data_IF_242914872544
#
_entry.id   IF_242914872544
#
_cell.length_a   1.000
_cell.length_b   1.000
_cell.length_c   1.000
_cell.angle_alpha   90.00
_cell.angle_beta   90.00
_cell.angle_gamma   90.00
#
_symmetry.space_group_name_H-M   'P 1'
#
loop_
_entity.id
_entity.type
_entity.pdbx_description
1 polymer ?
#
# COMPACT_ATOMS: atom_id res chain seq x y z
N UNK A 1 -3.16 -29.98 1.37
CA UNK A 1 -2.60 -28.75 0.19
C UNK A 1 -2.85 -27.58 1.00
N UNK A 2 -1.51 -26.61 0.97
CA UNK A 2 -1.94 -25.68 1.52
C UNK A 2 -2.69 -24.67 0.41
N UNK A 3 -3.65 -23.70 1.32
CA UNK A 3 -4.47 -22.92 0.47
C UNK A 3 -3.54 -21.78 -0.35
N UNK A 4 -2.23 -21.38 -0.55
CA UNK A 4 -1.73 -21.01 -1.30
C UNK A 4 -1.20 -21.84 -2.92
N UNK A 5 -1.13 -23.46 -2.61
CA UNK A 5 -0.85 -23.90 -3.83
C UNK A 5 -2.27 -24.11 -4.39
N UNK A 6 -3.04 -24.17 -3.93
CA UNK A 6 -4.44 -24.75 -4.27
C UNK A 6 -4.94 -23.26 -5.52
N UNK A 7 -4.67 -21.67 -4.45
CA UNK A 7 -5.04 -20.97 -5.29
C UNK A 7 -3.96 -20.57 -6.12
N UNK A 8 -2.96 -20.76 -6.29
CA UNK A 8 -1.99 -20.59 -7.09
C UNK A 8 -2.07 -20.80 -8.49
N UNK A 9 -2.40 -22.59 -8.18
CA UNK A 9 -2.56 -23.55 -9.82
C UNK A 9 -3.88 -22.63 -10.27
N UNK A 10 -4.69 -22.55 -9.63
CA UNK A 10 -6.07 -22.10 -10.04
C UNK A 10 -6.26 -20.78 -10.83
N UNK A 11 -5.27 -20.10 -10.16
CA UNK A 11 -4.75 -18.89 -10.49
C UNK A 11 -4.34 -19.15 -11.88
N UNK A 12 -3.17 -19.82 -12.11
CA UNK A 12 -2.19 -20.11 -13.39
C UNK A 12 -3.38 -20.43 -14.36
N UNK A 13 -4.20 -21.50 -13.58
CA UNK A 13 -5.17 -21.84 -14.95
C UNK A 13 -5.98 -20.90 -15.80
N UNK A 14 -6.83 -20.20 -14.57
CA UNK A 14 -7.15 -18.95 -15.15
C UNK A 14 -6.52 -18.12 -16.21
N UNK A 15 -5.32 -17.99 -16.39
CA UNK A 15 -4.41 -16.68 -17.27
C UNK A 15 -4.38 -17.53 -18.46
N UNK A 16 -4.35 -18.93 -18.29
CA UNK A 16 -3.68 -19.88 -19.43
C UNK A 16 -5.75 -19.58 -20.38
N UNK A 17 -6.84 -20.07 -19.24
CA UNK A 17 -8.38 -20.48 -20.03
C UNK A 17 -9.10 -19.37 -20.37
N UNK A 18 -8.69 -18.07 -19.44
CA UNK A 18 -9.52 -16.96 -18.79
C UNK A 18 -11.22 -17.00 -18.98
N UNK A 19 -11.50 -17.81 -18.36
CA UNK A 19 -12.53 -18.24 -17.94
C UNK A 19 -13.08 -17.28 -16.83
N UNK A 20 -14.04 -16.97 -17.14
CA UNK A 20 -15.30 -15.76 -15.96
C UNK A 20 -15.27 -16.92 -14.98
N UNK A 21 -16.05 -17.72 -15.24
CA UNK A 21 -16.61 -18.92 -14.13
C UNK A 21 -15.60 -19.29 -13.03
N UNK A 22 -14.38 -19.61 -13.73
CA UNK A 22 -13.12 -20.02 -12.68
C UNK A 22 -12.46 -18.37 -11.95
N UNK A 23 -12.78 -17.61 -12.30
CA UNK A 23 -12.16 -16.18 -12.00
C UNK A 23 -13.15 -15.78 -10.88
N UNK A 24 -14.56 -16.02 -11.39
CA UNK A 24 -15.60 -16.04 -9.97
C UNK A 24 -15.51 -16.75 -8.54
N UNK A 25 -14.80 -17.85 -9.17
CA UNK A 25 -14.62 -19.37 -7.86
C UNK A 25 -13.66 -19.13 -7.54
N UNK A 26 -11.98 -18.58 -8.07
CA UNK A 26 -10.78 -18.10 -7.34
C UNK A 26 -11.33 -16.92 -6.55
N UNK A 27 -12.19 -16.22 -6.41
CA UNK A 27 -12.60 -14.72 -5.93
C UNK A 27 -13.53 -15.70 -4.56
N UNK A 28 -14.69 -15.94 -5.16
CA UNK A 28 -15.01 -16.72 -4.03
C UNK A 28 -14.49 -17.35 -2.62
N UNK A 29 -13.12 -18.47 -3.28
CA UNK A 29 -11.95 -19.19 -2.65
C UNK A 29 -11.39 -18.02 -1.30
N UNK A 30 -11.03 -16.88 -2.33
CA UNK A 30 -10.45 -15.58 -1.21
C UNK A 30 -11.37 -14.94 -0.35
N UNK A 31 -12.78 -14.84 -0.49
CA UNK A 31 -13.67 -14.38 0.84
C UNK A 31 -13.56 -14.49 1.80
N UNK A 32 -13.29 -15.69 2.75
CA UNK A 32 -12.99 -16.19 4.27
C UNK A 32 -11.80 -15.46 4.37
N UNK A 33 -10.23 -15.84 3.41
CA UNK A 33 -9.10 -15.03 4.07
C UNK A 33 -9.45 -13.35 4.03
N UNK A 34 -9.90 -12.53 3.33
CA UNK A 34 -9.74 -11.23 2.99
C UNK A 34 -11.14 -10.83 4.09
N UNK A 35 -12.51 -11.15 4.71
CA UNK A 35 -12.61 -10.84 5.45
C UNK A 35 -11.90 -11.40 6.85
N UNK A 36 -11.23 -12.73 7.04
CA UNK A 36 -10.13 -12.31 8.24
C UNK A 36 -9.16 -11.07 8.36
N UNK A 37 -8.77 -10.90 7.24
CA UNK A 37 -7.98 -10.08 7.08
C UNK A 37 -8.48 -8.37 7.46
N UNK A 38 -9.41 -8.57 6.93
CA UNK A 38 -10.58 -7.11 7.15
C UNK A 38 -11.01 -6.56 8.55
N UNK A 39 -10.89 -8.40 9.27
CA UNK A 39 -11.19 -7.89 10.77
C UNK A 39 -10.30 -7.72 11.45
N UNK A 40 -8.94 -8.15 11.05
CA UNK A 40 -7.43 -8.10 11.95
C UNK A 40 -6.89 -6.65 11.58
N UNK A 41 -7.76 -6.03 10.56
CA UNK A 41 -7.12 -4.79 10.26
C UNK A 41 -8.11 -3.90 11.52
N UNK A 42 -9.22 -4.25 11.30
CA UNK A 42 -10.30 -3.25 12.19
C UNK A 42 -9.86 -3.39 13.80
N UNK A 43 -9.71 -4.58 14.00
CA UNK A 43 -8.84 -4.83 15.44
C UNK A 43 -7.75 -4.11 15.52
N UNK A 44 -6.72 -4.10 14.76
CA UNK A 44 -5.62 -3.38 14.78
C UNK A 44 -5.87 -1.54 14.88
N UNK A 45 -7.06 -1.22 13.96
CA UNK A 45 -7.23 0.19 14.14
C UNK A 45 -7.84 0.94 15.59
N UNK A 46 -8.73 -0.19 15.93
CA UNK A 46 -9.30 -0.30 17.40
C UNK A 46 -8.53 0.03 18.76
N UNK A 47 -6.99 -0.77 18.28
CA UNK A 47 -6.13 -1.42 19.24
C UNK A 47 -5.16 0.55 19.22
N UNK A 48 -5.27 0.67 18.19
CA UNK A 48 -4.41 2.28 18.18
C UNK A 48 -5.52 3.74 18.36
N UNK A 49 -6.86 3.40 18.79
CA UNK A 49 -7.93 4.18 19.00
C UNK A 49 -8.47 4.86 17.72
N UNK A 50 -8.23 4.37 17.04
CA UNK A 50 -8.88 4.24 15.56
C UNK A 50 -9.80 3.87 15.19
N UNK A 51 -11.35 4.43 14.82
CA UNK A 51 -12.63 3.70 14.44
C UNK A 51 -12.11 3.60 12.87
N UNK A 52 -11.75 2.64 12.38
CA UNK A 52 -11.71 2.49 10.60
C UNK A 52 -13.01 1.02 10.54
N UNK A 53 -13.38 1.41 9.49
CA UNK A 53 -15.19 0.79 9.38
C UNK A 53 -14.46 -0.80 9.22
N UNK A 54 -15.16 -1.83 9.30
CA UNK A 54 -14.49 -3.32 8.52
C UNK A 54 -14.69 -3.20 7.08
N UNK A 55 -15.90 -2.54 6.44
CA UNK A 55 -16.30 -2.54 5.32
C UNK A 55 -15.41 -1.30 4.30
N UNK A 56 -14.60 -0.46 4.95
CA UNK A 56 -13.49 0.33 3.93
C UNK A 56 -12.51 -0.76 3.61
N UNK A 57 -11.96 -1.98 4.83
CA UNK A 57 -11.00 -2.42 4.47
C UNK A 57 -11.35 -3.76 3.98
N UNK A 58 -12.83 -4.28 3.93
CA UNK A 58 -13.14 -5.00 3.26
C UNK A 58 -13.38 -4.92 1.63
N UNK A 59 -14.13 -4.06 1.27
CA UNK A 59 -14.40 -3.56 -0.30
C UNK A 59 -12.94 -3.18 -1.06
N UNK A 60 -11.32 -2.63 -0.19
CA UNK A 60 -10.48 -2.43 -0.75
C UNK A 60 -9.23 -3.24 -1.15
N UNK A 61 -9.55 -4.59 -0.22
CA UNK A 61 -9.27 -6.10 -0.39
C UNK A 61 -9.98 -6.82 -1.37
N UNK A 62 -11.27 -6.38 -1.59
CA UNK A 62 -11.73 -7.40 -2.75
C UNK A 62 -11.25 -6.69 -4.00
N UNK A 63 -10.78 -5.35 -4.24
CA UNK A 63 -10.81 -4.53 -5.43
C UNK A 63 -9.25 -5.23 -5.67
N UNK A 64 -8.36 -4.88 -4.60
CA UNK A 64 -6.61 -5.40 -4.60
C UNK A 64 -6.82 -6.89 -4.87
N UNK A 65 -8.01 -7.52 -4.52
CA UNK A 65 -7.72 -8.94 -4.94
C UNK A 65 -7.52 -9.53 -6.81
N UNK A 66 -8.81 -8.65 -6.93
CA UNK A 66 -8.94 -8.82 -8.28
C UNK A 66 -7.99 -7.65 -9.10
N UNK A 67 -7.57 -6.93 -9.02
CA UNK A 67 -6.54 -5.83 -9.21
C UNK A 67 -4.90 -7.39 -9.38
N UNK A 68 -5.48 -7.77 -8.55
CA UNK A 68 -3.55 -8.59 -8.54
C UNK A 68 -3.71 -9.74 -9.10
N UNK A 69 -4.99 -10.51 -9.54
CA UNK A 69 -5.12 -11.27 -10.42
C UNK A 69 -5.05 -11.15 -12.04
N UNK A 70 -6.04 -9.87 -12.43
CA UNK A 70 -5.41 -9.24 -13.17
C UNK A 70 -3.88 -8.88 -13.95
N UNK A 71 -3.27 -7.91 -12.85
CA UNK A 71 -2.29 -7.68 -13.26
C UNK A 71 -0.93 -9.16 -13.62
N UNK A 72 -1.13 -9.87 -12.53
CA UNK A 72 -0.17 -10.94 -12.40
C UNK A 72 -0.52 -11.75 -14.25
N UNK A 73 -2.22 -11.81 -14.57
CA UNK A 73 -2.52 -12.09 -15.94
C UNK A 73 -1.74 -11.90 -16.77
N UNK A 74 -1.56 -10.23 -16.58
CA UNK A 74 -0.93 -9.65 -18.05
C UNK A 74 0.27 -9.20 -17.79
N UNK A 75 1.51 -9.70 -16.44
CA UNK A 75 2.78 -9.70 -16.52
C UNK A 75 3.53 -11.29 -16.22
N UNK A 76 2.32 -12.21 -15.69
CA UNK A 76 2.86 -13.49 -16.35
C UNK A 76 3.98 -13.84 -17.20
N UNK A 77 3.67 -13.64 -18.83
CA UNK A 77 4.28 -13.94 -19.84
C UNK A 77 6.05 -13.15 -19.93
N UNK A 78 5.99 -11.81 -19.00
CA UNK A 78 7.09 -11.35 -18.65
C UNK A 78 7.94 -11.77 -17.81
N UNK A 79 7.82 -12.02 -16.41
CA UNK A 79 8.60 -12.12 -15.50
C UNK A 79 8.37 -13.58 -14.52
N UNK A 80 9.31 -14.04 -13.89
CA UNK A 80 9.12 -15.05 -13.30
C UNK A 80 8.05 -15.00 -11.76
N UNK A 81 7.80 -13.82 -11.37
CA UNK A 81 6.76 -13.36 -10.95
C UNK A 81 5.67 -14.73 -9.84
N UNK A 82 5.72 -14.25 -8.93
CA UNK A 82 5.06 -15.28 -7.97
C UNK A 82 3.64 -14.88 -7.62
N UNK A 83 2.53 -15.25 -7.68
CA UNK A 83 1.10 -15.01 -7.62
C UNK A 83 1.13 -14.38 -5.68
N UNK A 84 1.45 -15.59 -4.99
CA UNK A 84 1.03 -15.11 -3.90
C UNK A 84 1.93 -13.85 -3.30
N UNK A 85 3.35 -13.34 -3.58
CA UNK A 85 4.16 -12.10 -3.47
C UNK A 85 3.45 -11.02 -3.90
N UNK A 86 3.24 -10.84 -5.13
CA UNK A 86 2.26 -10.15 -5.96
C UNK A 86 0.91 -9.70 -5.02
N UNK A 87 0.04 -10.58 -4.62
CA UNK A 87 -1.05 -10.68 -4.25
C UNK A 87 -1.29 -9.81 -2.54
N UNK A 88 -0.18 -10.37 -1.63
CA UNK A 88 0.09 -10.16 -0.35
C UNK A 88 0.99 -8.48 -0.44
N UNK A 89 1.39 -8.16 -1.60
CA UNK A 89 2.21 -7.04 -1.55
C UNK A 89 1.00 -6.27 -1.86
N UNK A 90 -0.29 -6.11 -3.00
CA UNK A 90 -1.60 -5.35 -3.23
C UNK A 90 -2.26 -5.61 -2.20
N UNK A 91 -2.50 -6.49 -1.29
CA UNK A 91 -2.91 -6.27 -0.29
C UNK A 91 -3.03 -5.04 1.00
N UNK A 92 -1.37 -5.34 1.18
CA UNK A 92 -0.69 -4.89 2.29
C UNK A 92 -0.58 -2.83 1.63
N UNK A 93 -0.77 -2.63 0.16
CA UNK A 93 -0.72 -1.24 -0.22
C UNK A 93 -2.16 -1.15 0.20
N UNK A 94 -3.33 -1.78 -0.19
CA UNK A 94 -4.70 -1.51 -0.13
C UNK A 94 -5.08 -1.39 1.10
N UNK A 95 -4.56 -2.06 2.44
CA UNK A 95 -4.85 -2.07 3.97
C UNK A 95 -4.49 -0.60 4.39
N UNK A 96 -2.73 0.23 3.39
CA UNK A 96 -2.29 1.72 3.91
C UNK A 96 -3.24 2.89 2.96
N UNK A 97 -3.79 2.32 2.11
CA UNK A 97 -4.50 3.34 1.26
C UNK A 97 -5.95 3.79 2.25
N UNK A 98 -6.48 2.90 2.95
CA UNK A 98 -7.52 2.97 3.88
C UNK A 98 -7.10 3.71 4.80
N UNK A 99 -5.70 3.63 5.78
CA UNK A 99 -5.25 3.98 6.60
C UNK A 99 -5.28 5.31 6.02
N UNK A 100 -4.46 5.94 4.70
CA UNK A 100 -4.39 7.49 4.20
C UNK A 100 -5.40 8.04 4.53
N UNK A 101 -6.68 7.58 4.15
CA UNK A 101 -8.20 8.12 4.07
C UNK A 101 -8.64 8.70 5.47
N UNK A 102 -7.87 7.80 6.31
CA UNK A 102 -8.77 8.46 7.83
C UNK A 102 -7.22 8.73 8.31
N UNK A 103 -6.28 9.41 7.72
CA UNK A 103 -5.20 9.95 8.39
C UNK A 103 -5.58 12.11 8.04
N UNK A 104 -5.84 12.29 8.83
CA UNK A 104 -5.75 13.95 9.34
C UNK A 104 -4.41 14.93 9.39
N UNK A 105 -4.57 16.05 9.04
CA UNK A 105 -3.25 16.64 9.36
C UNK A 105 -3.99 17.34 10.95
N UNK A 106 -2.31 17.40 12.05
CA UNK A 106 -3.11 17.94 13.28
C UNK A 106 -1.65 19.24 13.32
N UNK A 107 -2.24 20.20 14.35
CA UNK A 107 -1.89 21.05 14.46
C UNK A 107 -1.32 21.37 15.64
N UNK A 108 -1.39 19.70 16.95
CA UNK A 108 -0.64 19.73 18.10
C UNK A 108 0.64 19.03 18.11
N UNK A 109 0.95 20.65 18.59
CA UNK A 109 2.50 19.82 18.82
C UNK A 109 3.32 18.63 19.16
N UNK A 110 2.24 17.57 19.86
CA UNK A 110 2.91 16.08 21.12
C UNK A 110 3.06 15.10 20.07
N UNK A 111 2.22 15.67 18.69
CA UNK A 111 1.91 14.54 17.55
C UNK A 111 3.43 14.22 16.51
N UNK A 112 3.53 13.14 16.94
CA UNK A 112 5.02 12.63 15.63
C UNK A 112 4.39 13.14 14.63
N UNK A 113 5.22 14.11 14.02
CA UNK A 113 5.13 14.56 12.53
C UNK A 113 4.13 15.32 12.16
N UNK A 114 3.11 15.80 12.95
CA UNK A 114 1.74 16.58 12.98
C UNK A 114 0.87 15.54 11.92
N UNK A 115 0.79 14.24 12.19
CA UNK A 115 -0.33 13.30 11.87
C UNK A 115 -1.04 12.96 12.60
N UNK A 116 -2.11 13.07 12.50
CA UNK A 116 -3.03 12.77 13.40
C UNK A 116 -4.45 11.86 12.69
N UNK A 117 -5.02 10.72 13.52
CA UNK A 117 -6.71 10.02 13.03
C UNK A 117 -7.39 10.54 14.30
N UNK A 118 -7.79 12.00 14.55
CA UNK A 118 -8.33 12.19 15.45
C UNK A 118 -10.02 12.18 14.87
N UNK A 119 -10.44 12.30 13.59
CA UNK A 119 -11.51 11.91 13.21
C UNK A 119 -12.46 10.67 12.92
N UNK A 120 -11.06 9.75 12.84
CA UNK A 120 -11.52 8.09 13.74
C UNK A 120 -11.43 7.78 14.92
N UNK A 121 -10.80 8.84 16.06
CA UNK A 121 -10.34 8.76 17.50
C UNK A 121 -12.08 8.49 18.02
N UNK A 122 -12.35 7.59 18.89
CA UNK A 122 -13.79 7.04 19.14
C UNK A 122 -13.75 8.68 20.15
N UNK A 123 -14.79 9.53 19.84
CA UNK A 123 -15.46 10.45 19.96
C UNK A 123 -16.31 9.95 21.05
N UNK A 124 -16.14 10.92 22.64
CA UNK A 124 -17.28 10.67 23.20
C UNK A 124 -18.60 11.26 22.93
N UNK A 125 -19.42 10.93 23.00
CA UNK A 125 -20.69 11.62 22.17
C UNK A 125 -21.34 12.89 23.33
N UNK A 126 -20.31 13.72 23.09
CA UNK A 126 -20.55 15.00 23.74
C UNK A 126 -21.04 15.71 22.97
N UNK A 127 -22.45 15.92 22.95
CA UNK A 127 -23.15 16.99 22.05
C UNK A 127 -22.89 18.22 21.74
N UNK A 128 -22.04 18.30 21.79
CA UNK A 128 -21.69 19.92 21.74
C UNK A 128 -21.02 20.65 20.31
N UNK A 129 -20.57 19.78 19.72
CA UNK A 129 -19.76 19.91 18.19
C UNK A 129 -20.26 19.70 16.60
N UNK A 130 -20.82 20.13 16.12
CA UNK A 130 -21.05 19.53 14.82
C UNK A 130 -20.40 20.72 13.77
N UNK A 131 -19.17 20.65 13.43
CA UNK A 131 -18.91 21.23 12.38
C UNK A 131 -19.14 20.09 11.21
N UNK A 132 -19.98 20.40 10.59
CA UNK A 132 -19.64 19.44 9.16
C UNK A 132 -19.00 20.44 8.33
N UNK A 133 -17.82 20.69 7.87
CA UNK A 133 -16.96 20.83 6.65
C UNK A 133 -16.44 19.87 6.51
N UNK A 134 -16.85 18.69 5.39
CA UNK A 134 -15.99 17.83 4.52
C UNK A 134 -16.16 18.15 3.07
N UNK A 135 -15.57 19.16 2.55
CA UNK A 135 -15.13 19.31 0.89
C UNK A 135 -13.71 18.19 1.20
N UNK A 136 -14.04 16.97 0.98
CA UNK A 136 -13.08 16.31 0.70
C UNK A 136 -12.18 16.63 -0.97
N UNK A 137 -11.32 17.58 -0.90
CA UNK A 137 -10.47 18.01 -2.20
C UNK A 137 -9.91 16.91 -2.17
N UNK A 138 -9.90 15.90 -2.91
CA UNK A 138 -9.48 15.07 -3.62
C UNK A 138 -8.34 15.31 -4.23
N UNK A 139 -7.17 15.49 -4.13
CA UNK A 139 -5.88 15.78 -4.59
C UNK A 139 -4.79 15.25 -4.04
N UNK A 140 -3.88 14.27 -5.10
CA UNK A 140 -2.56 13.92 -4.86
C UNK A 140 -2.56 12.60 -4.08
N UNK A 141 -3.26 11.35 -4.68
CA UNK A 141 -2.99 10.14 -4.65
C UNK A 141 -1.97 9.96 -5.52
N UNK A 142 -0.30 9.98 -4.30
CA UNK A 142 1.23 9.65 -4.98
C UNK A 142 1.44 8.72 -5.81
N UNK A 143 1.26 8.58 -6.85
CA UNK A 143 1.66 7.41 -7.59
C UNK A 143 2.68 6.77 -7.37
N UNK A 144 3.04 5.87 -6.61
CA UNK A 144 4.08 5.33 -6.07
C UNK A 144 4.99 4.65 -6.99
N UNK A 145 4.66 4.44 -8.34
CA UNK A 145 5.04 4.11 -9.89
C UNK A 145 5.70 5.67 -10.49
N UNK A 146 5.28 6.63 -10.16
CA UNK A 146 5.62 7.69 -11.11
C UNK A 146 6.91 8.18 -9.81
N UNK A 147 6.73 7.82 -8.88
CA UNK A 147 7.84 8.55 -7.27
C UNK A 147 8.78 7.46 -7.66
N UNK A 148 8.35 6.31 -8.22
CA UNK A 148 9.89 5.30 -8.25
C UNK A 148 10.69 5.69 -9.96
N UNK A 149 9.69 5.75 -10.47
CA UNK A 149 10.45 6.28 -11.78
C UNK A 149 11.36 7.76 -11.95
N UNK A 150 10.76 8.33 -11.01
CA UNK A 150 11.30 9.89 -11.08
C UNK A 150 12.96 9.88 -10.22
N UNK A 151 12.89 9.08 -9.55
CA UNK A 151 13.98 8.37 -8.96
C UNK A 151 14.96 7.75 -9.45
N UNK A 152 14.42 6.85 -10.22
CA UNK A 152 15.53 5.59 -11.21
C UNK A 152 16.17 7.25 -12.39
N UNK A 153 15.32 8.18 -12.50
CA UNK A 153 15.98 8.90 -13.69
C UNK A 153 17.43 9.42 -12.52
N UNK A 154 17.24 9.57 -11.24
CA UNK A 154 18.97 10.08 -10.47
C UNK A 154 19.22 8.93 -10.15
N UNK A 155 18.65 7.84 -9.68
CA UNK A 155 19.38 6.74 -9.29
C UNK A 155 19.17 5.18 -9.77
N UNK A 156 19.45 5.22 -10.84
CA UNK A 156 18.95 4.30 -11.70
C UNK A 156 18.79 2.83 -11.22
N UNK A 157 19.86 1.91 -10.48
CA UNK A 157 20.33 0.97 -9.81
C UNK A 157 19.46 1.39 -8.85
N UNK A 158 19.29 2.23 -7.96
CA UNK A 158 18.08 2.15 -6.44
C UNK A 158 16.67 2.11 -7.02
N UNK A 159 16.44 2.93 -8.43
CA UNK A 159 15.27 2.94 -8.90
C UNK A 159 14.83 1.72 -9.46
N UNK A 160 15.67 0.95 -10.04
CA UNK A 160 15.53 -0.49 -11.39
C UNK A 160 15.27 -1.46 -9.48
N UNK A 161 16.14 -0.79 -8.39
CA UNK A 161 15.55 -2.52 -7.06
C UNK A 161 13.85 -2.16 -6.90
N UNK A 162 13.32 -0.55 -6.60
CA UNK A 162 12.24 -0.28 -5.77
C UNK A 162 10.54 -0.48 -7.29
N UNK A 163 11.16 -0.47 -8.21
CA UNK A 163 10.58 -0.41 -9.74
C UNK A 163 10.03 -2.22 -9.44
N UNK A 164 10.95 -2.84 -9.00
CA UNK A 164 10.81 -4.77 -8.46
C UNK A 164 9.85 -4.78 -7.46
N UNK A 165 10.18 -3.82 -6.31
CA UNK A 165 9.17 -4.12 -5.13
C UNK A 165 7.88 -3.32 -5.52
N UNK A 166 7.98 -2.17 -6.26
CA UNK A 166 6.40 -1.94 -6.47
C UNK A 166 5.60 -2.90 -7.85
N UNK A 167 6.46 -3.75 -8.16
CA UNK A 167 6.11 -4.33 -8.78
C UNK A 167 5.46 -5.86 -7.82
N UNK A 168 5.29 -5.67 -6.86
CA UNK A 168 5.20 -6.54 -5.84
C UNK A 168 6.62 -8.26 -5.35
N UNK A 169 7.88 -8.05 -6.45
CA UNK A 169 9.33 -8.90 -6.17
C UNK A 169 9.46 -8.58 -4.22
N UNK A 170 9.50 -9.59 -3.49
CA UNK A 170 10.42 -9.65 -2.14
C UNK A 170 11.67 -8.65 -2.41
N UNK A 171 11.85 -7.84 -1.75
CA UNK A 171 13.36 -8.02 -1.00
C UNK A 171 14.71 -8.88 -1.41
N UNK A 172 14.44 -9.87 -1.70
CA UNK A 172 15.32 -11.27 -1.52
C UNK A 172 15.37 -11.39 -3.01
N UNK A 173 13.76 -11.58 -3.89
CA UNK A 173 14.05 -12.06 -4.85
C UNK A 173 14.35 -10.80 -5.65
N UNK A 174 14.10 -8.87 -5.36
CA UNK A 174 14.53 -8.19 -6.06
C UNK A 174 15.96 -8.21 -5.98
N UNK A 175 16.82 -8.41 -4.59
CA UNK A 175 18.04 -8.48 -4.70
C UNK A 175 19.17 -10.06 -5.48
N UNK A 176 18.22 -10.83 -5.62
CA UNK A 176 19.29 -11.83 -6.78
C UNK A 176 18.68 -11.36 -8.07
N UNK A 177 17.75 -11.03 -8.34
CA UNK A 177 17.73 -10.30 -9.89
C UNK A 177 18.83 -9.09 -9.77
N UNK A 178 18.65 -8.44 -8.95
CA UNK A 178 20.03 -7.24 -9.44
C UNK A 178 21.47 -7.53 -9.24
N UNK A 179 21.34 -8.28 -8.04
CA UNK A 179 23.12 -8.75 -7.50
C UNK A 179 23.68 -9.86 -7.83
N UNK A 180 23.19 -10.86 -8.42
CA UNK A 180 22.97 -12.22 -9.23
C UNK A 180 24.03 -12.85 -7.96
N UNK A 181 23.61 -12.54 -6.42
CA UNK A 181 23.79 -13.09 -5.71
C UNK A 181 22.46 -14.24 -5.51
N UNK A 182 23.30 -15.64 -5.28
CA UNK A 182 22.40 -16.79 -4.78
C UNK A 182 21.37 -16.74 -3.04
N UNK A 183 21.97 -15.79 -2.55
CA UNK A 183 21.20 -16.12 -1.18
C UNK A 183 20.76 -14.50 -0.58
N UNK A 184 19.97 -14.25 0.05
CA UNK A 184 19.65 -12.54 0.84
C UNK A 184 20.46 -13.16 2.21
N UNK A 185 21.93 -12.65 2.23
CA UNK A 185 22.79 -12.68 3.24
C UNK A 185 23.11 -11.46 4.04
N UNK A 186 23.42 -11.43 5.15
CA UNK A 186 23.59 -9.74 5.96
C UNK A 186 24.17 -8.98 5.51
N UNK A 187 25.34 -8.88 4.25
CA UNK A 187 25.91 -8.11 3.63
C UNK A 187 24.52 -7.38 2.68
N UNK A 188 24.03 -8.25 1.82
CA UNK A 188 22.66 -8.15 1.20
C UNK A 188 22.23 -7.27 1.37
N UNK A 189 21.54 -7.64 2.78
CA UNK A 189 20.44 -7.22 3.91
C UNK A 189 21.00 -5.30 3.99
N UNK A 190 22.47 -5.47 4.40
CA UNK A 190 22.78 -4.06 4.52
C UNK A 190 23.03 -3.30 3.86
N UNK A 191 23.05 -3.49 1.89
CA UNK A 191 22.86 -3.09 1.02
C UNK A 191 21.45 -2.35 0.60
N UNK A 192 20.58 -3.29 0.91
CA UNK A 192 19.18 -3.49 0.40
C UNK A 192 18.77 -1.86 1.51
N UNK A 193 19.27 -1.85 3.32
CA UNK A 193 18.80 -0.66 4.07
C UNK A 193 19.46 0.36 3.47
N UNK A 194 20.61 0.89 2.85
CA UNK A 194 21.43 1.76 3.09
C UNK A 194 20.78 2.91 1.38
N UNK A 195 20.21 1.95 0.42
CA UNK A 195 19.46 2.17 -0.53
C UNK A 195 17.65 2.26 0.15
N UNK A 196 17.12 2.04 0.94
CA UNK A 196 15.80 2.42 1.56
C UNK A 196 16.26 3.92 2.49
N UNK A 197 17.67 3.97 2.93
CA UNK A 197 17.64 5.22 3.65
C UNK A 197 18.04 6.46 2.61
N UNK A 198 18.85 6.11 1.19
CA UNK A 198 18.26 7.35 0.33
C UNK A 198 17.63 7.47 -0.29
N UNK A 199 16.57 6.44 -1.29
CA UNK A 199 15.17 6.69 -1.26
C UNK A 199 14.51 7.35 0.08
N UNK A 200 14.49 7.65 1.01
CA UNK A 200 14.19 8.19 2.02
C UNK A 200 14.53 9.52 2.15
N UNK A 201 15.40 9.70 1.98
CA UNK A 201 16.25 11.13 1.92
C UNK A 201 15.84 11.88 0.48
N UNK A 202 15.55 11.34 -0.65
CA UNK A 202 15.27 11.72 -1.76
C UNK A 202 13.84 12.20 -1.75
N UNK A 203 12.96 11.59 -0.86
CA UNK A 203 11.40 11.60 -0.90
C UNK A 203 11.55 12.84 0.33
N UNK A 204 12.48 13.19 1.14
CA UNK A 204 12.14 14.12 1.87
C UNK A 204 12.55 15.33 1.32
N UNK A 205 13.29 15.48 0.79
CA UNK A 205 14.14 16.47 -0.36
C UNK A 205 12.88 16.99 -1.65
N UNK A 206 12.30 16.27 -2.02
CA UNK A 206 11.33 16.12 -3.08
C UNK A 206 10.05 16.48 -2.69
N UNK A 207 9.67 16.36 -1.44
CA UNK A 207 8.39 17.27 -0.80
C UNK A 207 7.43 15.84 -0.96
N UNK A 208 7.61 14.94 -1.81
CA UNK A 208 6.60 13.71 -1.43
C UNK A 208 5.62 13.58 0.10
N UNK A 209 6.10 13.89 0.96
CA UNK A 209 5.43 13.55 2.48
C UNK A 209 5.73 14.76 2.94
N UNK A 210 5.20 15.91 2.59
CA UNK A 210 5.68 17.36 3.24
C UNK A 210 4.49 18.35 2.57
N UNK A 211 3.65 17.94 1.42
CA UNK A 211 2.59 19.07 1.89
C UNK A 211 1.87 18.85 3.08
N UNK A 212 2.57 19.33 4.09
CA UNK A 212 1.49 20.49 5.22
C UNK A 212 1.00 21.47 4.16
N UNK A 213 -0.25 21.21 4.14
CA UNK A 213 -1.09 22.60 3.86
C UNK A 213 -0.36 23.72 4.56
N UNK A 214 0.41 24.46 3.91
CA UNK A 214 0.58 25.98 4.00
C UNK A 214 -0.49 26.65 3.97
N UNK A 215 -1.67 26.88 5.11
CA UNK A 215 -2.35 28.04 4.70
C UNK A 215 -1.54 28.90 4.80
N UNK A 216 -1.25 30.03 3.77
CA UNK A 216 -0.67 31.13 2.88
C UNK A 216 -1.77 31.78 3.28
N UNK A 217 -2.42 31.83 4.76
CA UNK A 217 -3.26 33.32 5.47
C UNK A 217 -2.18 34.50 5.29
N UNK A 218 -2.21 34.95 4.54
CA UNK A 218 -1.47 36.77 4.80
C UNK A 218 -1.91 36.92 2.95
N UNK A 219 -2.46 38.07 2.68
CA UNK A 219 -3.06 39.09 3.12
C UNK A 219 -4.52 39.51 2.62
N UNK A 220 -5.51 39.76 3.68
CA UNK A 220 -6.01 40.60 3.14
C UNK A 220 -6.26 42.18 4.43
N UNK A 221 -6.39 42.86 3.43
CA UNK A 221 -6.64 44.31 4.07
C UNK A 221 -5.58 44.66 5.30
N UNK A 222 -4.32 45.76 5.42
CA UNK A 222 -4.92 47.49 5.25
C UNK A 222 -3.79 47.59 3.99
#
# INVERSE_FOLDING_TARGET
MSFWISITERVDLYVIEQNVELLEAILRDFFPYLKKSAKNAQISAEKLGVYIPFEDFYSTYLLATWKAIEDYRLERKKKELKFKNLFLYRLAIAEKDVWRLYKKSSNNKNDKNGITYDAGRWQSLDPGFIESQSSVEFDSTIDLKEMVCNYQKQEPLDGFFFSLLVEGFTCSEAAKIMFSEKDYHPSVRKRVERMKKRLKKYLLQEKYFLNTVTNSKKSQHI
#
